data_IF_032549927499
#
_entry.id   IF_032549927499
#
_cell.length_a   1.000
_cell.length_b   1.000
_cell.length_c   1.000
_cell.angle_alpha   90.00
_cell.angle_beta   90.00
_cell.angle_gamma   90.00
#
_symmetry.space_group_name_H-M   'P 1'
#
loop_
_entity.id
_entity.type
_entity.pdbx_description
1 polymer ?
#
# COMPACT_ATOMS: atom_id res chain seq x y z
N UNK A 1 35.42 3.64 -17.26
CA UNK A 1 34.05 4.58 -17.03
C UNK A 1 33.16 5.07 -15.76
N UNK A 2 32.84 6.32 -15.14
CA UNK A 2 31.79 6.22 -13.66
C UNK A 2 30.92 5.34 -14.57
N UNK A 3 30.31 4.46 -13.01
CA UNK A 3 29.45 4.21 -13.33
C UNK A 3 28.11 4.44 -12.94
N UNK A 4 26.58 4.28 -13.48
CA UNK A 4 25.31 4.81 -13.35
C UNK A 4 24.90 4.52 -11.78
N UNK A 5 25.56 3.75 -11.27
CA UNK A 5 24.90 3.09 -9.55
C UNK A 5 24.64 4.60 -9.23
N UNK A 6 24.50 5.31 -8.81
CA UNK A 6 23.54 6.52 -7.77
C UNK A 6 22.53 6.72 -8.13
N UNK A 7 21.99 6.45 -9.68
CA UNK A 7 20.78 6.90 -9.92
C UNK A 7 19.57 5.62 -9.51
N UNK A 8 19.54 4.54 -9.40
CA UNK A 8 19.05 3.14 -9.35
C UNK A 8 18.57 3.13 -8.01
N UNK A 9 19.83 3.57 -7.27
CA UNK A 9 19.91 3.27 -5.58
C UNK A 9 19.37 4.25 -5.10
N UNK A 10 19.07 6.12 -5.57
CA UNK A 10 18.14 7.06 -4.84
C UNK A 10 16.98 6.54 -5.35
N UNK A 11 16.75 6.28 -6.24
CA UNK A 11 15.04 5.53 -7.09
C UNK A 11 14.80 4.78 -5.74
N UNK A 12 15.48 3.51 -5.51
CA UNK A 12 15.19 2.25 -4.59
C UNK A 12 14.54 2.98 -3.21
N UNK A 13 15.31 3.73 -2.74
CA UNK A 13 15.43 4.47 -1.43
C UNK A 13 14.02 5.37 -1.35
N UNK A 14 13.59 5.90 -2.69
CA UNK A 14 12.29 6.82 -2.25
C UNK A 14 11.19 6.10 -3.09
N UNK A 15 11.40 4.97 -2.93
CA UNK A 15 10.13 3.93 -3.13
C UNK A 15 10.11 2.68 -2.00
N UNK A 16 11.08 2.79 -1.35
CA UNK A 16 11.24 2.13 -0.22
C UNK A 16 10.57 2.68 1.17
N UNK A 17 10.76 4.34 0.86
CA UNK A 17 9.96 5.27 1.80
C UNK A 17 8.59 5.47 1.31
N UNK A 18 8.02 5.59 0.43
CA UNK A 18 6.58 5.91 -0.53
C UNK A 18 5.87 4.36 0.15
N UNK A 19 6.82 3.09 -0.21
CA UNK A 19 5.71 2.49 0.61
C UNK A 19 5.54 2.29 1.90
N UNK A 20 6.56 2.23 3.13
CA UNK A 20 6.26 2.10 4.56
C UNK A 20 5.44 3.38 4.37
N UNK A 21 5.19 4.65 3.97
CA UNK A 21 4.30 5.46 4.15
C UNK A 21 3.14 5.34 3.84
N UNK A 22 2.55 4.62 2.27
CA UNK A 22 1.47 4.16 2.23
C UNK A 22 0.97 2.53 3.13
N UNK A 23 2.11 1.72 3.50
CA UNK A 23 1.64 0.99 4.29
C UNK A 23 1.12 1.68 5.90
N UNK A 24 1.70 2.36 6.74
CA UNK A 24 1.40 3.38 7.36
C UNK A 24 -0.05 3.71 7.42
N UNK A 25 -0.06 4.59 5.98
CA UNK A 25 -1.68 4.86 5.87
C UNK A 25 -2.84 3.98 5.69
N UNK A 26 -2.38 2.98 5.09
CA UNK A 26 -3.23 2.03 5.29
C UNK A 26 -3.60 0.83 6.26
N UNK A 27 -2.62 0.72 7.26
CA UNK A 27 -2.61 0.62 9.25
C UNK A 27 -4.13 1.77 9.77
N UNK A 28 -3.38 2.69 9.61
CA UNK A 28 -4.10 4.06 9.68
C UNK A 28 -5.90 4.08 9.57
N UNK A 29 -6.13 3.94 7.89
CA UNK A 29 -7.59 3.72 7.82
C UNK A 29 -8.00 2.32 7.80
N UNK A 30 -7.12 1.00 8.54
CA UNK A 30 -7.83 -0.15 8.51
C UNK A 30 -8.63 0.18 10.23
N UNK A 31 -7.24 0.87 11.10
CA UNK A 31 -7.87 1.36 12.29
C UNK A 31 -9.27 1.93 12.69
N UNK A 32 -9.26 2.42 11.50
CA UNK A 32 -10.41 4.17 11.29
C UNK A 32 -11.54 2.77 11.08
N UNK A 33 -11.06 2.15 9.55
CA UNK A 33 -12.38 1.19 9.78
C UNK A 33 -13.52 0.05 11.29
N UNK A 34 -12.36 -0.02 11.37
CA UNK A 34 -12.48 -0.77 12.48
C UNK A 34 -13.25 -0.28 14.02
N UNK A 35 -13.17 1.31 14.36
CA UNK A 35 -13.77 1.83 15.24
C UNK A 35 -15.17 2.17 14.16
N UNK A 36 -15.28 2.76 13.29
CA UNK A 36 -16.26 3.16 12.39
C UNK A 36 -17.87 1.60 12.53
N UNK A 37 -16.69 0.46 12.42
CA UNK A 37 -17.73 -0.95 12.40
C UNK A 37 -17.79 -1.04 14.14
N UNK A 38 -17.25 -0.87 14.88
CA UNK A 38 -17.82 -0.83 16.14
C UNK A 38 -18.47 0.10 16.54
N UNK A 39 -18.54 1.02 16.14
CA UNK A 39 -19.94 2.11 16.35
C UNK A 39 -21.04 1.67 15.98
N UNK A 40 -21.21 1.32 14.65
CA UNK A 40 -22.10 0.81 13.77
C UNK A 40 -22.51 -0.20 14.58
N UNK A 41 -22.18 -1.59 15.27
CA UNK A 41 -22.31 -2.16 16.27
C UNK A 41 -22.92 -1.81 17.38
N UNK A 42 -22.34 -1.13 18.00
CA UNK A 42 -23.02 -0.34 19.54
C UNK A 42 -24.68 0.27 19.21
N UNK A 43 -24.60 1.09 17.69
CA UNK A 43 -26.02 1.44 17.39
C UNK A 43 -26.82 0.47 17.15
N UNK A 44 -26.58 -0.59 16.53
CA UNK A 44 -27.80 -1.67 16.48
C UNK A 44 -27.95 -2.37 17.79
N UNK A 45 -27.06 -2.70 18.88
CA UNK A 45 -27.09 -2.87 19.98
C UNK A 45 -27.60 -2.57 20.60
N UNK A 46 -28.06 -1.39 20.87
CA UNK A 46 -28.92 -0.02 21.75
C UNK A 46 -29.99 0.14 20.88
N UNK A 47 -30.23 -0.32 19.58
CA UNK A 47 -31.52 0.09 19.09
C UNK A 47 -31.89 -1.13 19.51
N UNK A 48 -31.99 -2.29 19.53
CA UNK A 48 -32.35 -3.99 20.48
C UNK A 48 -32.92 -3.99 21.15
N UNK A 49 -32.20 -3.19 22.33
CA UNK A 49 -32.36 -2.99 23.67
C UNK A 49 -32.92 -2.64 23.93
N UNK A 50 -33.20 -1.13 23.10
CA UNK A 50 -34.71 0.00 23.45
C UNK A 50 -35.68 -1.22 22.83
N UNK A 51 -35.92 -1.94 21.81
CA UNK A 51 -36.95 -2.28 21.28
C UNK A 51 -37.40 -3.33 21.96
N UNK A 52 -36.97 -3.89 23.30
CA UNK A 52 -36.65 -4.92 23.96
C UNK A 52 -37.76 -4.29 25.25
N UNK A 53 -37.22 -2.57 25.82
CA UNK A 53 -37.70 -2.33 27.14
C UNK A 53 -39.00 -1.59 26.87
N UNK A 54 -38.99 -0.94 25.47
CA UNK A 54 -40.55 0.38 24.91
C UNK A 54 -41.57 -0.84 25.10
N UNK A 55 -42.62 -1.18 25.69
CA UNK A 55 -43.60 -1.87 25.39
C UNK A 55 -45.09 -1.75 26.41
N UNK A 56 -45.09 -0.70 27.56
CA UNK A 56 -46.21 -0.67 28.37
C UNK A 56 -46.89 0.84 28.67
N UNK A 57 -46.43 1.70 27.98
CA UNK A 57 -47.25 3.11 27.85
C UNK A 57 -47.13 3.71 26.92
N UNK A 58 -48.16 4.41 26.51
CA UNK A 58 -48.38 5.28 24.78
C UNK A 58 -47.66 6.43 24.44
N UNK A 59 -47.12 7.38 25.89
CA UNK A 59 -46.13 8.26 25.13
C UNK A 59 -44.96 7.68 25.30
N UNK A 60 -44.52 6.39 26.08
CA UNK A 60 -43.33 5.89 26.05
C UNK A 60 -42.78 5.25 24.32
N UNK A 61 -44.22 4.93 23.71
CA UNK A 61 -43.76 4.47 22.09
C UNK A 61 -43.92 5.88 21.14
N UNK A 62 -44.40 6.72 21.36
CA UNK A 62 -43.74 7.85 20.52
C UNK A 62 -42.45 8.22 20.82
N UNK A 63 -42.17 8.46 22.35
CA UNK A 63 -40.26 8.92 22.33
C UNK A 63 -39.42 7.31 21.61
N UNK A 64 -40.05 6.45 21.87
CA UNK A 64 -39.09 5.54 21.45
C UNK A 64 -39.06 5.36 19.52
N UNK A 65 -40.08 6.04 19.08
CA UNK A 65 -40.14 6.18 17.52
C UNK A 65 -39.32 7.18 16.92
N UNK A 66 -39.37 8.39 17.63
CA UNK A 66 -38.45 9.42 17.44
C UNK A 66 -36.79 8.42 17.78
N UNK A 67 -36.75 8.74 19.04
CA UNK A 67 -35.15 7.75 19.02
C UNK A 67 -35.09 6.89 18.14
N UNK A 68 -35.79 5.48 18.11
CA UNK A 68 -35.35 4.57 16.72
C UNK A 68 -35.24 5.57 15.56
N UNK A 69 -35.99 6.29 15.06
CA UNK A 69 -35.17 6.76 13.42
C UNK A 69 -33.91 7.67 14.13
N UNK A 70 -33.68 8.19 14.76
CA UNK A 70 -32.34 9.22 15.03
C UNK A 70 -31.64 7.70 14.92
N UNK A 71 -31.38 6.67 15.56
CA UNK A 71 -30.27 5.81 15.59
C UNK A 71 -30.13 5.13 14.35
N UNK A 72 -31.40 5.28 13.73
CA UNK A 72 -31.55 4.32 12.44
C UNK A 72 -30.67 5.20 11.50
N UNK A 73 -30.95 6.96 11.46
CA UNK A 73 -30.06 7.98 10.32
C UNK A 73 -28.56 7.58 10.94
N UNK A 74 -28.49 7.59 12.23
CA UNK A 74 -27.13 7.05 12.44
C UNK A 74 -26.12 6.18 11.62
N UNK A 75 -26.76 4.96 12.27
CA UNK A 75 -26.63 3.70 11.23
C UNK A 75 -26.18 3.61 10.51
N UNK A 76 -27.55 4.16 9.46
CA UNK A 76 -26.82 4.60 7.66
C UNK A 76 -25.68 5.25 7.60
N UNK A 77 -25.68 6.06 8.15
CA UNK A 77 -24.54 7.37 7.84
C UNK A 77 -22.89 6.61 8.26
N UNK A 78 -22.86 5.55 9.48
CA UNK A 78 -21.70 5.52 9.91
C UNK A 78 -21.54 3.97 8.82
N UNK A 79 -22.43 3.22 8.43
CA UNK A 79 -22.05 1.97 7.74
C UNK A 79 -22.41 2.69 6.07
N UNK A 80 -22.47 3.78 5.51
CA UNK A 80 -21.95 4.22 4.38
C UNK A 80 -20.64 5.16 4.70
N UNK A 81 -20.13 5.69 5.73
CA UNK A 81 -19.09 5.85 6.26
C UNK A 81 -17.92 4.82 6.05
N UNK A 82 -18.33 3.06 6.52
CA UNK A 82 -17.41 2.52 6.74
C UNK A 82 -16.91 1.72 5.28
N UNK A 83 -17.92 2.19 4.45
CA UNK A 83 -17.98 1.63 2.81
C UNK A 83 -16.70 2.42 1.99
N UNK A 84 -17.39 4.12 2.90
CA UNK A 84 -15.78 4.94 1.46
C UNK A 84 -14.85 4.64 2.09
N UNK A 85 -14.69 4.45 3.75
CA UNK A 85 -13.48 3.64 3.83
C UNK A 85 -12.53 3.06 3.32
N UNK A 86 -13.80 1.77 3.55
CA UNK A 86 -13.52 0.27 3.07
C UNK A 86 -12.82 0.93 1.27
N UNK A 87 -13.58 1.68 0.66
CA UNK A 87 -12.84 1.71 -0.86
C UNK A 87 -11.71 2.16 -0.37
N UNK A 88 -11.66 3.30 -0.08
CA UNK A 88 -10.00 3.85 -0.27
C UNK A 88 -9.17 2.88 0.63
N UNK A 89 -9.09 2.44 1.81
CA UNK A 89 -8.47 1.10 1.68
C UNK A 89 -8.37 -0.14 0.45
N UNK A 90 -9.19 -0.54 -0.39
CA UNK A 90 -8.66 -0.73 -0.87
C UNK A 90 -7.82 -0.64 -2.22
N UNK A 91 -8.14 0.86 -2.44
CA UNK A 91 -7.22 1.57 -3.06
C UNK A 91 -5.76 1.57 -2.67
N UNK A 92 -5.56 1.60 -1.72
CA UNK A 92 -4.05 1.92 -0.89
C UNK A 92 -3.51 0.76 -0.95
N UNK A 93 -4.54 -0.55 -0.85
CA UNK A 93 -3.61 -2.02 -1.11
C UNK A 93 -3.41 -2.26 -2.40
N UNK A 94 -4.26 -1.94 -3.30
CA UNK A 94 -3.66 -1.68 -4.77
C UNK A 94 -2.05 -0.82 -5.20
N UNK A 95 -2.16 0.26 -4.34
CA UNK A 95 -1.01 1.21 -4.83
C UNK A 95 0.24 0.71 -4.09
N UNK A 96 0.14 -0.05 -3.08
CA UNK A 96 1.25 -1.05 -2.22
C UNK A 96 2.05 -1.72 -3.01
N UNK A 97 0.76 -2.74 -3.51
CA UNK A 97 1.50 -3.91 -4.22
C UNK A 97 2.10 -3.56 -5.29
N UNK A 98 1.35 -2.18 -6.02
CA UNK A 98 2.14 -1.56 -7.31
C UNK A 98 3.67 -1.05 -6.91
N UNK A 99 3.52 -0.16 -6.18
CA UNK A 99 4.96 -0.10 -5.12
C UNK A 99 5.88 -0.96 -4.78
N UNK A 100 5.51 -1.88 -4.51
CA UNK A 100 6.35 -3.69 -4.69
C UNK A 100 6.76 -3.96 -5.51
N UNK A 101 5.47 -4.18 -6.51
CA UNK A 101 5.99 -4.43 -7.97
C UNK A 101 7.30 -3.42 -8.70
N UNK A 102 7.19 -2.26 -8.63
CA UNK A 102 8.22 -1.25 -9.14
C UNK A 102 9.72 -1.36 -8.14
N UNK A 103 9.64 -1.83 -6.89
CA UNK A 103 10.71 -2.31 -6.26
C UNK A 103 11.26 -3.27 -7.07
N UNK A 104 10.78 -4.43 -7.05
CA UNK A 104 11.23 -5.60 -7.81
C UNK A 104 11.54 -5.56 -9.02
N UNK A 105 10.89 -4.32 -9.97
CA UNK A 105 11.33 -4.41 -11.31
C UNK A 105 12.87 -3.41 -11.14
N UNK A 106 12.98 -2.72 -10.22
CA UNK A 106 14.03 -1.48 -9.64
C UNK A 106 15.46 -2.56 -10.05
N UNK A 107 14.66 -3.54 -9.05
CA UNK A 107 16.11 -4.61 -8.21
C UNK A 107 16.44 -5.58 -9.37
N UNK A 108 15.53 -5.54 -10.81
CA UNK A 108 16.07 -6.56 -11.89
C UNK A 108 16.45 -5.49 -12.78
N UNK A 109 15.82 -4.79 -13.12
CA UNK A 109 17.03 -3.72 -13.64
C UNK A 109 18.64 -3.61 -13.12
N UNK A 110 18.45 -3.47 -12.09
CA UNK A 110 20.05 -2.98 -10.86
C UNK A 110 21.11 -4.34 -11.70
N UNK A 111 20.30 -6.06 -11.50
CA UNK A 111 21.14 -6.88 -11.99
C UNK A 111 21.28 -7.05 -12.83
N UNK A 112 20.17 -6.57 -14.11
CA UNK A 112 21.00 -6.62 -15.22
C UNK A 112 21.70 -5.68 -15.89
N UNK A 113 21.89 -4.65 -15.40
CA UNK A 113 22.73 -3.56 -15.36
C UNK A 113 24.30 -4.12 -15.05
N UNK A 114 23.87 -4.84 -13.82
CA UNK A 114 25.25 -5.33 -13.29
C UNK A 114 25.87 -6.07 -14.03
N UNK A 115 25.26 -7.19 -15.01
CA UNK A 115 25.95 -8.24 -15.78
C UNK A 115 25.91 -7.55 -16.93
N UNK A 116 25.55 -6.48 -17.87
CA UNK A 116 26.18 -5.70 -18.88
C UNK A 116 27.07 -5.01 -18.64
N UNK A 117 27.67 -4.98 -17.31
CA UNK A 117 29.02 -4.44 -17.02
C UNK A 117 30.08 -5.14 -16.79
N UNK A 118 29.60 -6.27 -16.55
CA UNK A 118 30.31 -7.71 -16.52
C UNK A 118 30.71 -8.31 -17.86
N UNK A 119 29.66 -8.38 -18.77
CA UNK A 119 30.38 -8.33 -19.93
C UNK A 119 31.24 -7.16 -20.85
N UNK A 120 30.43 -6.79 -20.34
CA UNK A 120 31.87 -5.40 -20.94
C UNK A 120 33.15 -5.38 -20.62
N UNK A 121 32.99 -5.38 -19.55
CA UNK A 121 34.84 -5.36 -19.14
C UNK A 121 35.43 -6.77 -18.91
N UNK A 122 34.54 -8.14 -19.47
CA UNK A 122 35.26 -8.83 -20.30
C UNK A 122 35.16 -8.92 -21.46
N UNK A 123 35.25 -8.40 -22.33
CA UNK A 123 35.13 -7.99 -23.71
C UNK A 123 35.77 -7.27 -23.45
N UNK A 124 36.26 -5.89 -23.05
CA UNK A 124 37.35 -4.89 -23.54
C UNK A 124 39.01 -5.63 -22.93
N UNK A 125 38.68 -6.43 -21.62
CA UNK A 125 39.69 -7.25 -21.34
C UNK A 125 40.22 -8.17 -22.16
N UNK A 126 38.98 -8.62 -22.77
CA UNK A 126 39.57 -10.30 -23.73
C UNK A 126 40.57 -9.05 -25.18
N UNK A 127 39.80 -7.76 -25.44
CA UNK A 127 40.55 -7.09 -26.80
C UNK A 127 41.43 -6.51 -26.84
N UNK A 128 42.16 -6.04 -25.17
CA UNK A 128 43.41 -5.59 -25.11
C UNK A 128 44.58 -6.96 -24.67
N UNK A 129 43.73 -8.31 -23.95
CA UNK A 129 44.91 -9.56 -24.48
C UNK A 129 45.35 -9.82 -25.53
N UNK A 130 44.32 -9.38 -26.67
CA UNK A 130 44.57 -9.92 -28.38
C UNK A 130 45.45 -9.25 -28.78
N UNK A 131 45.13 -8.13 -28.67
CA UNK A 131 46.27 -6.63 -28.99
C UNK A 131 47.43 -6.48 -28.77
N UNK A 132 47.82 -7.37 -27.31
CA UNK A 132 48.92 -7.28 -26.57
C UNK A 132 49.61 -8.85 -27.38
N UNK A 133 48.87 -9.96 -27.21
CA UNK A 133 49.40 -10.72 -28.05
C UNK A 133 49.51 -10.82 -29.50
N UNK A 134 49.29 -9.67 -30.46
CA UNK A 134 49.57 -9.53 -32.09
C UNK A 134 50.93 -8.28 -31.72
N UNK A 135 50.84 -7.76 -30.56
CA UNK A 135 52.12 -6.90 -30.54
C UNK A 135 53.46 -7.67 -30.50
N UNK A 136 53.06 -8.58 -28.99
CA UNK A 136 54.16 -9.26 -28.68
C UNK A 136 54.59 -10.63 -30.13
N UNK A 137 53.74 -10.87 -30.92
CA UNK A 137 53.64 -11.66 -32.19
C UNK A 137 55.05 -10.50 -33.17
N UNK A 138 54.39 -9.42 -33.47
CA UNK A 138 54.84 -8.43 -34.15
C UNK A 138 56.62 -7.89 -34.01
N UNK A 139 56.80 -8.57 -32.62
CA UNK A 139 58.52 -7.60 -32.55
C UNK A 139 59.21 -9.12 -32.19
N UNK A 140 58.70 -10.08 -32.48
CA UNK A 140 59.47 -11.42 -32.97
C UNK A 140 59.61 -11.25 -34.16
#
# INVERSE_FOLDING_TARGET
MKKPEFKLKAWGRMLERELEHRQALLKEGQDYLLRVRTEARFTRESMQRASAEFGKEPTQQQHFSEFYQRQELSLRATLELAKRVETVIQQLQAEVLETKQNLRRLELLEEQKLEEWKTEDARVSQEALDELSILKFARR
#
